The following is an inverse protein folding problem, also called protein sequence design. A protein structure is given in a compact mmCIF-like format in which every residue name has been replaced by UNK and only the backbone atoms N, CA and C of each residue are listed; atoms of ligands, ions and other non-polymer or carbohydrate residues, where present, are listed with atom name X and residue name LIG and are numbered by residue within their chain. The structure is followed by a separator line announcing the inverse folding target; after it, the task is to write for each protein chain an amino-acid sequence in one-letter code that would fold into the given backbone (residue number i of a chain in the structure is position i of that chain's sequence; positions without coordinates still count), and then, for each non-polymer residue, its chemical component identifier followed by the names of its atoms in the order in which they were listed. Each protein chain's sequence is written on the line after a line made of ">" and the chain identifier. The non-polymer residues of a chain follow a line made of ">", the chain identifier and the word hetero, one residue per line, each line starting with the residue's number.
data_IF_175119772778
#
_entry.id   IF_175119772778
#
_cell.length_a   1.000
_cell.length_b   1.000
_cell.length_c   1.000
_cell.angle_alpha   90.00
_cell.angle_beta   90.00
_cell.angle_gamma   90.00
#
_symmetry.space_group_name_H-M   'P 1'
#
loop_
_entity.id
_entity.type
_entity.pdbx_description
1 polymer ?
#
# COMPACT_ATOMS: atom_id res chain seq x y z
N UNK A 1 -7.81 -19.59 -17.63
CA UNK A 1 -7.18 -19.40 -16.74
C UNK A 1 -6.39 -18.50 -15.74
N UNK A 2 -5.36 -18.69 -16.11
CA UNK A 2 -3.99 -17.12 -15.73
C UNK A 2 -4.88 -15.48 -15.94
N UNK A 3 -5.69 -15.42 -17.18
CA UNK A 3 -6.41 -13.82 -17.25
C UNK A 3 -7.54 -14.00 -16.17
N UNK A 4 -8.34 -14.56 -15.70
CA UNK A 4 -9.10 -14.94 -14.35
C UNK A 4 -8.57 -14.50 -13.17
N UNK A 5 -7.40 -15.01 -13.33
CA UNK A 5 -6.59 -15.09 -11.98
C UNK A 5 -5.96 -13.40 -11.79
N UNK A 6 -5.32 -13.10 -13.02
CA UNK A 6 -4.72 -11.59 -12.98
C UNK A 6 -5.81 -10.57 -12.75
N UNK A 7 -7.25 -11.08 -13.45
CA UNK A 7 -8.59 -10.12 -12.93
C UNK A 7 -8.58 -10.22 -11.70
N UNK A 8 -9.40 -11.56 -10.95
CA UNK A 8 -9.32 -11.55 -9.48
C UNK A 8 -8.18 -10.79 -8.87
N UNK A 9 -7.01 -11.05 -8.84
CA UNK A 9 -5.72 -10.40 -8.00
C UNK A 9 -5.82 -8.74 -8.23
N UNK A 10 -6.06 -8.40 -9.59
CA UNK A 10 -6.53 -6.62 -9.66
C UNK A 10 -7.61 -6.40 -8.94
N UNK A 11 -8.87 -7.09 -9.25
CA UNK A 11 -9.76 -7.12 -8.57
C UNK A 11 -9.57 -6.69 -6.75
N UNK A 12 -9.19 -7.79 -6.45
CA UNK A 12 -8.31 -7.81 -5.07
C UNK A 12 -8.12 -6.69 -4.47
N UNK A 13 -6.64 -6.20 -5.07
CA UNK A 13 -6.18 -5.45 -4.89
C UNK A 13 -6.64 -3.96 -4.74
N UNK A 14 -7.60 -3.67 -5.42
CA UNK A 14 -8.38 -2.37 -5.62
C UNK A 14 -9.16 -2.42 -4.25
N UNK A 15 -9.77 -3.56 -3.64
CA UNK A 15 -10.83 -3.63 -2.64
C UNK A 15 -9.99 -3.60 -1.27
N UNK A 16 -8.39 -4.06 -0.85
CA UNK A 16 -7.85 -3.94 0.35
C UNK A 16 -7.78 -2.43 0.42
N UNK A 17 -8.01 -2.06 1.89
CA UNK A 17 -7.91 -0.90 2.37
C UNK A 17 -6.55 -0.41 2.56
N UNK A 18 -6.42 0.48 1.64
CA UNK A 18 -4.93 1.12 1.20
C UNK A 18 -4.75 2.08 1.84
N UNK A 19 -3.51 2.78 2.46
CA UNK A 19 -2.91 4.85 2.53
C UNK A 19 -1.75 4.72 1.88
N UNK A 20 -2.34 5.76 0.91
CA UNK A 20 -0.92 6.37 0.45
C UNK A 20 0.03 7.44 1.30
N UNK A 21 0.88 7.85 1.43
CA UNK A 21 1.76 8.67 2.21
C UNK A 21 2.90 9.21 1.11
N UNK A 22 3.32 10.46 0.82
CA UNK A 22 4.32 10.94 0.79
C UNK A 22 5.41 11.73 1.63
N UNK A 23 6.65 10.92 2.07
CA UNK A 23 7.62 11.12 2.44
C UNK A 23 8.83 11.44 2.36
N UNK A 24 9.18 12.49 3.26
CA UNK A 24 10.66 12.96 2.76
C UNK A 24 11.18 12.18 3.97
N UNK A 25 12.85 11.19 2.90
CA UNK A 25 13.58 10.19 3.82
C UNK A 25 14.65 10.96 3.63
N UNK A 26 15.71 11.22 4.34
CA UNK A 26 16.99 11.54 4.25
C UNK A 26 18.15 10.34 3.92
N UNK A 27 19.10 10.68 3.38
CA UNK A 27 20.19 9.65 2.72
C UNK A 27 20.99 9.52 4.02
N UNK A 28 21.40 8.51 4.31
CA UNK A 28 22.13 7.80 5.73
C UNK A 28 23.95 8.20 5.80
N UNK A 29 23.95 8.51 4.26
CA UNK A 29 25.33 8.32 4.00
C UNK A 29 25.87 9.57 3.36
N UNK A 30 25.37 10.56 3.24
CA UNK A 30 25.98 12.12 2.90
C UNK A 30 26.15 13.09 4.10
N UNK A 31 27.01 13.29 4.54
CA UNK A 31 28.31 13.90 5.18
C UNK A 31 27.32 15.46 4.97
N UNK A 32 26.35 15.52 4.30
CA UNK A 32 25.66 16.94 4.28
C UNK A 32 24.17 16.28 4.48
N UNK A 33 23.62 16.47 5.43
CA UNK A 33 21.89 15.98 6.25
C UNK A 33 20.99 16.59 5.07
N UNK A 34 21.27 17.19 3.96
CA UNK A 34 20.06 18.10 3.53
C UNK A 34 19.37 17.64 2.51
N UNK A 35 19.61 16.45 2.18
CA UNK A 35 19.07 15.73 0.73
C UNK A 35 18.49 15.08 1.06
N UNK A 36 16.96 15.54 1.25
CA UNK A 36 15.84 15.03 1.56
C UNK A 36 15.19 14.28 0.08
N UNK A 37 14.71 13.24 0.06
CA UNK A 37 14.31 12.72 -0.84
C UNK A 37 12.40 12.18 -0.53
N UNK A 38 11.68 12.80 -1.61
CA UNK A 38 10.34 12.39 -1.27
C UNK A 38 10.06 11.09 -1.87
N UNK A 39 9.66 10.44 -1.08
CA UNK A 39 9.36 9.11 -1.62
C UNK A 39 7.51 8.79 -1.50
N UNK A 40 6.74 7.81 -2.10
CA UNK A 40 5.73 7.28 -1.80
C UNK A 40 5.61 5.98 -1.36
N UNK A 41 4.90 5.86 -0.03
CA UNK A 41 4.58 4.75 0.81
C UNK A 41 2.95 4.65 0.70
N UNK A 42 2.65 3.25 0.05
CA UNK A 42 1.75 2.61 -0.16
C UNK A 42 1.45 1.61 0.82
N UNK A 43 0.90 1.43 1.97
CA UNK A 43 0.41 0.55 2.98
C UNK A 43 -0.58 -0.32 2.84
N UNK A 44 -0.86 -1.62 2.94
CA UNK A 44 -2.04 -2.43 2.93
C UNK A 44 -2.53 -2.32 4.10
N UNK A 45 -3.33 -1.71 4.92
CA UNK A 45 -4.48 -2.10 6.06
C UNK A 45 -4.77 -3.21 6.42
N UNK A 46 -5.40 -4.06 6.00
CA UNK A 46 -6.25 -5.04 5.99
C UNK A 46 -5.67 -5.52 5.14
N UNK A 47 -5.20 -6.92 5.28
CA UNK A 47 -4.42 -7.86 4.47
C UNK A 47 -5.06 -9.29 4.94
N UNK A 48 -6.02 -9.48 5.46
CA UNK A 48 -6.89 -10.56 5.95
C UNK A 48 -7.38 -11.51 4.77
N UNK A 49 -7.81 -10.85 3.62
CA UNK A 49 -8.14 -11.66 2.60
C UNK A 49 -6.84 -11.93 1.42
N UNK A 50 -5.72 -11.96 1.57
CA UNK A 50 -4.75 -12.16 1.35
C UNK A 50 -4.53 -13.78 0.96
N UNK A 51 -4.09 -14.21 -0.04
CA UNK A 51 -3.92 -15.33 -0.12
C UNK A 51 -2.29 -16.05 0.76
N UNK A 52 -2.88 -16.46 1.94
CA UNK A 52 -2.04 -16.77 2.67
C UNK A 52 -0.51 -16.86 2.56
N UNK A 53 -0.32 -17.51 1.54
CA UNK A 53 1.16 -18.16 1.01
C UNK A 53 1.34 -17.06 -0.27
N UNK A 54 1.10 -15.74 0.13
CA UNK A 54 2.18 -14.52 -0.75
C UNK A 54 2.65 -14.39 -0.42
N UNK A 55 3.78 -13.69 -1.27
CA UNK A 55 5.44 -13.61 -0.75
C UNK A 55 5.85 -13.02 0.32
N UNK A 56 4.65 -11.36 0.49
CA UNK A 56 4.77 -10.88 1.29
C UNK A 56 5.07 -11.46 2.72
N UNK A 57 3.80 -12.13 3.10
CA UNK A 57 3.73 -13.24 4.47
C UNK A 57 4.92 -14.12 4.98
N UNK A 58 5.74 -15.02 3.43
CA UNK A 58 6.90 -15.84 3.86
C UNK A 58 7.97 -14.79 4.08
N UNK A 59 8.26 -13.40 3.52
CA UNK A 59 9.35 -12.39 3.50
C UNK A 59 9.34 -12.33 4.84
N UNK A 60 8.20 -11.56 5.26
CA UNK A 60 8.68 -10.83 6.38
C UNK A 60 7.84 -11.77 7.83
N UNK A 61 7.87 -12.60 7.66
CA UNK A 61 7.24 -13.81 8.74
C UNK A 61 6.20 -13.14 9.20
N UNK A 62 5.02 -12.99 9.00
CA UNK A 62 3.31 -12.48 9.67
C UNK A 62 2.89 -13.30 8.61
N UNK A 63 1.49 -13.23 9.32
CA UNK A 63 0.06 -13.80 8.85
C UNK A 63 -0.87 -12.98 8.05
N UNK A 64 -1.89 -13.43 7.34
CA UNK A 64 -2.63 -12.51 6.62
C UNK A 64 -3.40 -11.91 7.76
N UNK A 65 -3.70 -10.61 7.91
CA UNK A 65 -4.78 -9.81 8.76
C UNK A 65 -4.03 -9.01 10.22
N UNK A 66 -2.66 -9.83 9.77
CA UNK A 66 -1.70 -9.72 11.83
C UNK A 66 -1.12 -8.37 11.44
N UNK A 67 -0.66 -7.76 10.51
CA UNK A 67 0.25 -6.66 10.37
C UNK A 67 0.01 -5.92 8.99
N UNK A 68 -0.32 -4.57 8.38
CA UNK A 68 -0.12 -3.80 7.70
C UNK A 68 1.59 -4.66 6.65
N UNK A 69 1.38 -4.91 5.22
CA UNK A 69 2.59 -4.33 4.35
C UNK A 69 2.41 -3.16 3.50
N UNK A 70 3.47 -2.97 3.14
CA UNK A 70 4.24 -1.45 2.77
C UNK A 70 4.91 -1.59 1.83
N UNK A 71 4.84 -0.52 0.64
CA UNK A 71 5.83 -0.87 -0.54
C UNK A 71 6.18 0.78 -0.98
N UNK A 72 7.77 0.97 -0.56
CA UNK A 72 8.58 2.23 -0.69
C UNK A 72 8.54 2.23 -1.79
N UNK A 73 8.26 3.70 -2.83
CA UNK A 73 8.31 4.05 -3.96
C UNK A 73 9.01 4.86 -3.88
N UNK A 74 10.60 4.84 -4.63
CA UNK A 74 11.73 6.17 -4.05
C UNK A 74 11.69 6.66 -5.78
N UNK A 75 11.38 6.08 -7.26
CA UNK A 75 11.67 6.57 -8.46
C UNK A 75 10.75 7.17 -9.04
N UNK A 76 10.62 8.60 -9.76
CA UNK A 76 10.02 9.45 -10.40
C UNK A 76 9.13 8.75 -11.52
N UNK A 77 9.45 7.74 -11.66
CA UNK A 77 8.79 7.12 -13.11
C UNK A 77 8.09 5.74 -12.49
N UNK A 78 7.61 5.91 -11.54
CA UNK A 78 6.79 4.64 -10.05
C UNK A 78 4.99 5.48 -10.81
N UNK A 79 4.61 5.00 -11.09
CA UNK A 79 3.02 5.36 -11.37
C UNK A 79 2.23 4.50 -10.68
N UNK A 80 1.95 4.76 -9.51
CA UNK A 80 0.83 3.68 -8.44
C UNK A 80 -0.78 4.92 -8.74
N UNK A 81 -1.76 3.63 -9.35
CA UNK A 81 -3.39 3.74 -8.75
C UNK A 81 -3.84 3.53 -7.87
N UNK A 82 -4.52 4.41 -6.74
CA UNK A 82 -5.17 4.05 -5.66
C UNK A 82 -6.44 4.99 -5.78
N UNK A 83 -7.40 4.10 -5.70
CA UNK A 83 -8.83 4.19 -5.42
C UNK A 83 -9.15 5.57 -4.50
N UNK A 84 -9.52 6.50 -4.41
CA UNK A 84 -9.79 7.93 -3.79
C UNK A 84 -10.83 6.98 -2.68
N UNK A 85 -10.80 6.83 -1.39
CA UNK A 85 -11.11 6.61 -0.01
C UNK A 85 -12.29 7.27 -0.32
N UNK A 86 -13.64 7.44 -0.94
CA UNK A 86 -14.77 7.77 -0.61
C UNK A 86 -14.67 7.65 1.08
N UNK A 87 -14.88 8.93 1.89
CA UNK A 87 -15.22 9.58 3.24
C UNK A 87 -16.44 8.86 3.14
N UNK A 88 -17.06 8.00 3.77
CA UNK A 88 -18.51 7.69 4.33
C UNK A 88 -18.92 8.82 5.09
N UNK A 89 -19.34 9.96 5.19
CA UNK A 89 -19.92 10.97 5.92
C UNK A 89 -21.66 9.93 6.17
N UNK A 90 -21.60 9.67 7.23
CA UNK A 90 -22.53 9.23 7.86
C UNK A 90 -24.09 9.83 7.21
N UNK A 91 -24.94 9.49 6.50
CA UNK A 91 -26.17 9.61 6.16
C UNK A 91 -27.04 9.76 7.23
N UNK A 92 -26.64 9.88 8.65
CA UNK A 92 -27.59 10.19 9.34
C UNK A 92 -27.20 11.03 10.44
N UNK A 93 -26.50 12.50 9.79
CA UNK A 93 -26.42 13.50 10.26
C UNK A 93 -27.07 14.79 9.78
N UNK A 94 -28.29 13.91 8.53
CA UNK A 94 -28.99 15.00 7.50
C UNK A 94 -30.48 14.65 7.68
N UNK A 95 -30.83 14.24 9.33
CA UNK A 95 -32.87 14.46 9.55
C UNK A 95 -32.80 15.06 10.43
#
# INVERSE_FOLDING_TARGET
>A
CLALTRFSTVITQLTIKSRCSKVSLGRINEANGDQLVEVMVVCHLDTSVWNPSHESFRSLGVLPGTSPICHFFTSSNDLVWIPKSVATTPLVAAL
#
